data_IF_813653706675
#
_entry.id   IF_813653706675
#
_cell.length_a   1.000
_cell.length_b   1.000
_cell.length_c   1.000
_cell.angle_alpha   90.00
_cell.angle_beta   90.00
_cell.angle_gamma   90.00
#
_symmetry.space_group_name_H-M   'P 1'
#
loop_
_entity.id
_entity.type
_entity.pdbx_description
1 polymer ?
#
# COMPACT_ATOMS: atom_id res chain seq x y z
N UNK A 1 13.03 -2.00 17.45
CA UNK A 1 12.97 -2.82 18.47
C UNK A 1 13.34 -4.16 17.23
N UNK A 2 13.72 -5.41 17.48
CA UNK A 2 13.78 -6.56 16.28
C UNK A 2 12.27 -7.03 16.85
N UNK A 3 12.01 -7.55 15.53
CA UNK A 3 10.50 -8.35 15.97
C UNK A 3 10.41 -9.25 16.84
N UNK A 4 8.96 -9.59 17.40
CA UNK A 4 9.15 -10.76 18.34
C UNK A 4 9.17 -11.96 17.42
N UNK A 5 9.89 -12.88 17.28
CA UNK A 5 9.70 -14.57 16.66
C UNK A 5 8.90 -15.22 16.74
N UNK A 6 8.09 -15.29 15.41
CA UNK A 6 7.61 -16.66 15.65
C UNK A 6 6.00 -16.89 15.05
N UNK A 7 5.47 -16.56 14.63
CA UNK A 7 4.12 -17.29 14.26
C UNK A 7 4.59 -17.90 13.14
N UNK A 8 3.92 -19.12 12.84
CA UNK A 8 4.10 -20.04 12.19
C UNK A 8 4.22 -19.41 10.86
N UNK A 9 4.83 -19.14 9.79
CA UNK A 9 4.46 -18.29 8.50
C UNK A 9 4.85 -18.89 7.45
N UNK A 10 4.95 -20.56 7.77
CA UNK A 10 4.53 -21.83 7.14
C UNK A 10 3.35 -21.82 7.18
N UNK A 11 2.16 -21.38 8.01
CA UNK A 11 0.40 -21.80 7.63
C UNK A 11 0.06 -20.86 6.83
N UNK A 12 0.89 -19.49 6.50
CA UNK A 12 -0.05 -18.73 5.50
C UNK A 12 0.17 -19.23 4.01
N UNK A 13 -0.90 -18.87 3.49
CA UNK A 13 -1.32 -18.27 1.65
C UNK A 13 -0.14 -18.25 1.39
N UNK A 14 0.32 -18.44 0.21
CA UNK A 14 1.67 -17.65 -0.17
C UNK A 14 1.78 -16.66 -0.88
N UNK A 15 0.90 -15.56 -1.11
CA UNK A 15 0.60 -14.85 -1.07
C UNK A 15 0.59 -13.85 0.03
N UNK A 16 0.76 -14.17 1.21
CA UNK A 16 1.37 -13.29 2.05
C UNK A 16 2.83 -14.18 3.03
N UNK A 17 3.72 -14.87 2.29
CA UNK A 17 4.71 -15.66 2.97
C UNK A 17 5.63 -14.90 2.64
N UNK A 18 6.49 -14.31 3.42
CA UNK A 18 7.71 -13.97 3.27
C UNK A 18 8.18 -14.24 1.72
N UNK A 19 8.93 -13.17 1.03
CA UNK A 19 10.11 -14.29 -0.26
C UNK A 19 11.34 -14.97 0.65
N UNK A 20 11.31 -15.74 -0.13
CA UNK A 20 12.81 -16.41 0.25
C UNK A 20 14.07 -15.85 -0.07
N UNK A 21 14.01 -15.45 -1.19
CA UNK A 21 15.39 -15.20 -1.63
C UNK A 21 15.47 -13.39 -1.21
N UNK A 22 16.91 -13.70 -1.31
CA UNK A 22 17.40 -12.32 -1.64
C UNK A 22 16.13 -11.20 -2.58
N UNK A 23 16.10 -10.17 -2.05
CA UNK A 23 14.86 -9.64 -2.81
C UNK A 23 15.74 -9.15 -4.26
N UNK A 24 15.34 -9.22 -5.38
CA UNK A 24 15.52 -8.91 -6.38
C UNK A 24 15.85 -7.28 -6.09
N UNK A 25 16.68 -6.51 -6.70
CA UNK A 25 16.62 -4.89 -6.90
C UNK A 25 15.46 -4.71 -7.37
N UNK A 26 14.63 -3.56 -6.94
CA UNK A 26 13.40 -2.90 -7.15
C UNK A 26 13.75 -2.34 -8.90
N UNK A 27 13.17 -2.34 -9.89
CA UNK A 27 13.34 -1.85 -11.45
C UNK A 27 13.44 -0.04 -10.59
N UNK A 28 14.59 -0.02 -12.06
CA UNK A 28 15.15 2.01 -11.36
C UNK A 28 13.62 2.29 -11.56
N UNK A 29 12.55 2.24 -12.56
CA UNK A 29 11.10 3.21 -12.69
C UNK A 29 10.30 3.28 -11.20
N UNK A 30 10.27 2.14 -10.13
CA UNK A 30 10.04 2.20 -9.22
C UNK A 30 10.78 2.62 -8.24
N UNK A 31 12.13 3.11 -8.44
CA UNK A 31 12.96 3.92 -7.08
C UNK A 31 12.10 5.36 -6.99
N UNK A 32 11.95 5.14 -5.63
CA UNK A 32 11.47 6.84 -4.88
C UNK A 32 12.36 7.51 -5.72
N UNK A 33 11.89 8.72 -6.33
CA UNK A 33 12.16 10.00 -7.13
C UNK A 33 11.41 11.06 -6.86
N UNK A 34 12.07 12.05 -6.85
CA UNK A 34 11.66 13.40 -7.37
C UNK A 34 11.05 13.81 -8.72
N UNK A 35 10.15 14.03 -8.94
CA UNK A 35 9.63 14.23 -10.07
C UNK A 35 8.65 15.70 -10.28
N UNK A 36 8.88 16.34 -11.39
CA UNK A 36 7.58 17.56 -12.12
C UNK A 36 6.32 16.42 -12.06
N UNK A 37 5.33 17.36 -11.00
CA UNK A 37 4.04 16.76 -11.07
C UNK A 37 3.37 17.95 -10.81
N UNK A 38 2.83 19.28 -11.97
CA UNK A 38 2.29 19.82 -11.94
C UNK A 38 0.45 19.77 -10.91
N UNK A 39 -0.12 20.02 -10.27
CA UNK A 39 -1.28 19.71 -9.68
C UNK A 39 -1.86 21.06 -8.83
N UNK A 40 -3.20 21.42 -8.82
CA UNK A 40 -3.91 22.18 -7.73
C UNK A 40 -4.14 21.26 -6.41
N UNK A 41 -3.77 20.19 -5.99
CA UNK A 41 -3.26 20.14 -4.66
C UNK A 41 -2.25 20.63 -3.53
N UNK A 42 -3.16 20.59 -2.81
CA UNK A 42 -2.17 21.07 -1.97
C UNK A 42 -0.81 20.65 -1.32
N UNK A 43 -0.04 21.24 -0.94
CA UNK A 43 1.37 20.26 -0.79
C UNK A 43 1.25 19.06 0.78
N UNK A 44 1.81 18.32 0.42
CA UNK A 44 1.26 17.10 1.43
C UNK A 44 0.36 16.39 1.33
N UNK A 45 -0.31 16.32 0.00
CA UNK A 45 -1.09 15.44 -0.25
C UNK A 45 -0.69 14.20 -0.71
N UNK A 46 -1.29 12.83 -1.07
CA UNK A 46 -1.13 11.90 -2.00
C UNK A 46 -1.74 11.53 -2.68
N UNK A 47 -0.89 11.16 -4.23
CA UNK A 47 -1.88 10.59 -5.29
C UNK A 47 -1.38 9.18 -5.30
N UNK A 48 -2.66 8.59 -5.43
CA UNK A 48 -2.94 7.28 -5.86
C UNK A 48 -3.04 7.20 -7.36
N UNK A 49 -1.51 6.68 -8.35
CA UNK A 49 -2.16 6.49 -9.64
C UNK A 49 -2.38 4.94 -10.19
N UNK A 50 -3.37 4.53 -9.69
CA UNK A 50 -3.20 3.03 -9.63
C UNK A 50 -3.10 2.29 -10.76
N UNK A 51 -3.25 2.11 -12.06
CA UNK A 51 -3.13 1.98 -13.13
C UNK A 51 -1.78 2.12 -13.72
N UNK A 52 -0.75 2.83 -13.16
CA UNK A 52 0.51 2.71 -13.45
C UNK A 52 1.56 2.34 -12.24
N UNK A 53 0.51 2.12 -11.45
CA UNK A 53 1.28 1.11 -9.64
C UNK A 53 2.41 2.54 -9.42
N UNK A 54 1.87 3.58 -9.08
CA UNK A 54 2.62 5.03 -8.95
C UNK A 54 1.86 5.78 -7.72
N UNK A 55 2.41 6.13 -6.62
CA UNK A 55 2.14 6.79 -5.41
C UNK A 55 2.93 8.18 -5.55
N UNK A 56 2.15 9.75 -5.41
CA UNK A 56 2.90 10.98 -5.57
C UNK A 56 2.56 11.47 -4.18
N UNK A 57 3.89 12.14 -3.31
CA UNK A 57 3.43 13.01 -2.36
C UNK A 57 3.92 14.24 -3.08
N UNK A 58 2.52 15.60 -3.29
CA UNK A 58 3.12 16.33 -3.35
C UNK A 58 3.75 17.34 -2.71
N UNK A 59 4.78 17.81 -2.89
CA UNK A 59 5.92 18.91 -1.95
C UNK A 59 5.65 20.19 -2.10
N UNK A 60 4.82 20.56 -2.79
CA UNK A 60 5.02 22.29 -3.78
C UNK A 60 5.51 22.58 -4.92
N UNK A 61 5.58 23.54 -5.13
CA UNK A 61 6.00 23.92 -6.23
C UNK A 61 6.31 23.36 -7.93
N UNK A 62 5.17 22.45 -8.07
CA UNK A 62 5.43 21.81 -9.17
C UNK A 62 5.73 20.03 -9.01
N UNK A 63 6.17 19.85 -8.06
CA UNK A 63 6.63 18.88 -8.00
C UNK A 63 6.02 17.93 -6.59
N UNK A 64 6.47 16.27 -6.64
CA UNK A 64 6.12 15.81 -6.15
C UNK A 64 7.28 14.36 -5.73
N UNK A 65 7.38 13.69 -4.72
CA UNK A 65 7.88 12.41 -4.82
C UNK A 65 7.28 11.34 -5.19
N UNK A 66 7.40 10.47 -6.21
CA UNK A 66 6.87 9.80 -6.76
C UNK A 66 7.68 8.10 -6.14
N UNK A 67 6.72 7.56 -5.66
CA UNK A 67 7.22 5.92 -5.09
C UNK A 67 6.17 4.51 -6.39
N UNK A 68 7.29 3.68 -6.19
CA UNK A 68 6.40 2.46 -6.87
C UNK A 68 5.69 1.84 -5.91
N UNK A 69 4.66 1.56 -6.43
CA UNK A 69 3.29 0.37 -5.66
C UNK A 69 2.60 -0.86 -5.98
N UNK A 70 2.54 -1.42 -5.18
CA UNK A 70 1.85 -2.78 -5.77
C UNK A 70 0.12 -2.67 -5.37
N UNK A 71 -0.49 -2.80 -6.15
CA UNK A 71 -2.38 -2.75 -6.00
C UNK A 71 -3.21 -3.72 -6.41
N UNK A 72 -4.31 -3.16 -5.90
CA UNK A 72 -5.29 -4.55 -6.05
C UNK A 72 -5.40 -4.84 -7.25
N UNK A 73 -5.41 -6.11 -6.95
CA UNK A 73 -5.99 -6.85 -8.67
C UNK A 73 -7.49 -6.19 -9.35
N UNK A 74 -7.62 -6.85 -10.45
CA UNK A 74 -9.01 -6.37 -10.99
C UNK A 74 -10.25 -6.89 -9.95
N UNK A 75 -11.11 -6.13 -10.28
CA UNK A 75 -12.25 -6.10 -9.13
C UNK A 75 -11.71 -6.08 -7.52
N UNK A 76 -11.03 -5.70 -7.16
CA UNK A 76 -10.71 -4.67 -5.81
C UNK A 76 -9.79 -3.03 -5.65
N UNK A 77 -9.93 -2.82 -6.92
CA UNK A 77 -9.28 -1.70 -7.09
C UNK A 77 -10.61 -0.52 -6.40
N UNK A 78 -10.24 0.77 -6.13
CA UNK A 78 -11.30 1.48 -5.24
C UNK A 78 -10.62 3.20 -6.09
N UNK A 79 -11.32 3.97 -6.16
CA UNK A 79 -11.19 5.27 -6.23
C UNK A 79 -11.80 6.92 -5.07
N UNK A 80 -11.42 7.49 -5.20
CA UNK A 80 -12.07 8.45 -3.88
C UNK A 80 -11.12 9.33 -3.49
N UNK A 81 -11.89 10.06 -2.07
CA UNK A 81 -11.11 10.21 -1.21
C UNK A 81 -11.10 9.74 0.21
N UNK A 82 -9.82 9.81 0.91
CA UNK A 82 -10.20 9.46 1.97
C UNK A 82 -8.45 10.24 2.94
N UNK A 83 -8.66 10.06 4.33
CA UNK A 83 -7.67 10.88 5.34
C UNK A 83 -7.32 10.14 5.76
N UNK A 84 -5.89 10.17 6.15
CA UNK A 84 -4.98 9.00 6.92
C UNK A 84 -5.50 9.07 8.43
N UNK A 85 -6.35 7.80 8.77
CA UNK A 85 -7.10 8.27 10.40
C UNK A 85 -6.06 7.83 11.13
N UNK A 86 -5.05 6.85 11.20
CA UNK A 86 -4.44 6.29 12.05
C UNK A 86 -2.79 5.79 11.52
N UNK A 87 -1.78 6.22 12.31
CA UNK A 87 -0.71 5.70 11.82
C UNK A 87 0.15 4.73 12.51
N UNK A 88 1.01 3.45 12.19
CA UNK A 88 1.16 2.69 13.09
C UNK A 88 2.63 1.89 12.76
N UNK A 89 3.60 2.38 13.52
CA UNK A 89 4.87 1.37 13.38
C UNK A 89 4.89 -0.32 13.18
N UNK A 90 5.63 -1.15 12.64
CA UNK A 90 5.46 -2.65 12.53
C UNK A 90 3.58 -2.52 13.02
N UNK A 91 3.05 -2.76 12.41
CA UNK A 91 1.53 -3.01 12.62
C UNK A 91 1.58 -4.53 13.18
N UNK A 92 0.30 -4.86 13.69
CA UNK A 92 0.30 -6.19 14.17
C UNK A 92 -1.17 -6.53 13.11
N UNK A 93 -1.20 -7.67 12.45
CA UNK A 93 -1.95 -8.46 11.21
C UNK A 93 -3.03 -8.93 11.58
N UNK A 94 -4.37 -8.43 11.68
CA UNK A 94 -5.63 -9.56 11.72
C UNK A 94 -6.38 -9.86 10.87
N UNK A 95 -6.17 -10.88 10.06
CA UNK A 95 -6.75 -11.25 8.86
C UNK A 95 -8.19 -11.24 8.72
N UNK A 96 -8.97 -10.14 7.54
CA UNK A 96 -10.59 -10.32 7.95
C UNK A 96 -11.33 -11.27 8.12
N UNK A 97 -12.55 -11.28 8.88
CA UNK A 97 -13.08 -12.09 9.20
C UNK A 97 -13.66 -12.99 8.15
N UNK A 98 -14.14 -12.48 6.77
CA UNK A 98 -14.33 -13.01 5.42
C UNK A 98 -13.18 -14.00 5.10
N UNK A 99 -12.12 -13.61 5.51
CA UNK A 99 -10.94 -14.29 5.01
C UNK A 99 -10.43 -15.71 5.88
N UNK A 100 -10.88 -15.53 6.82
CA UNK A 100 -11.52 -16.54 8.04
C UNK A 100 -11.39 -17.67 7.48
N UNK A 101 -13.31 -17.50 7.16
CA UNK A 101 -14.37 -18.27 7.04
C UNK A 101 -13.87 -18.73 5.70
N UNK A 102 -12.99 -18.30 4.72
CA UNK A 102 -12.42 -18.91 3.47
C UNK A 102 -11.70 -20.24 3.60
N UNK A 103 -10.63 -19.35 5.26
CA UNK A 103 -9.54 -20.27 4.89
C UNK A 103 -9.19 -20.53 6.41
N UNK A 104 -9.93 -21.30 7.32
CA UNK A 104 -10.40 -21.34 8.91
C UNK A 104 -8.98 -21.43 9.63
N UNK A 105 -7.94 -21.86 8.97
CA UNK A 105 -6.77 -22.22 9.07
C UNK A 105 -5.35 -21.25 9.45
N UNK A 106 -6.02 -20.12 8.59
CA UNK A 106 -5.13 -18.82 8.95
C UNK A 106 -5.25 -18.25 10.86
N UNK A 107 -4.04 -17.67 11.16
CA UNK A 107 -3.72 -17.21 12.29
C UNK A 107 -4.87 -16.52 12.42
N UNK A 108 -5.40 -15.99 14.09
CA UNK A 108 -6.89 -15.29 13.80
C UNK A 108 -5.81 -13.15 14.09
N UNK A 109 -4.06 -13.65 14.53
CA UNK A 109 -3.09 -12.39 14.83
C UNK A 109 -2.06 -13.24 14.26
N UNK A 110 -1.22 -12.31 13.90
CA UNK A 110 -0.03 -12.11 13.62
C UNK A 110 0.91 -10.52 13.89
N UNK A 111 1.80 -10.38 14.87
CA UNK A 111 2.54 -10.06 15.62
C UNK A 111 3.10 -9.39 14.15
N UNK A 112 3.25 -7.91 14.55
CA UNK A 112 4.20 -7.00 13.57
C UNK A 112 5.87 -7.43 13.68
N UNK A 113 6.58 -7.31 12.42
CA UNK A 113 7.48 -7.76 12.76
C UNK A 113 8.10 -8.13 10.65
N UNK A 114 9.24 -8.03 10.11
CA UNK A 114 10.00 -8.18 8.94
C UNK A 114 9.08 -9.33 8.18
N UNK A 115 8.43 -10.43 9.11
CA UNK A 115 7.76 -11.65 8.37
C UNK A 115 6.00 -11.36 8.40
N UNK A 116 5.94 -10.01 8.81
CA UNK A 116 4.33 -9.31 8.52
C UNK A 116 4.06 -8.72 6.84
N UNK A 117 2.86 -9.33 6.63
CA UNK A 117 2.50 -9.30 5.24
C UNK A 117 2.36 -7.53 5.31
N UNK A 118 2.09 -6.81 6.15
CA UNK A 118 1.88 -5.36 6.40
C UNK A 118 3.47 -4.50 6.77
N UNK A 119 4.01 -5.31 6.68
CA UNK A 119 5.87 -4.96 6.57
C UNK A 119 5.91 -3.38 7.76
N UNK A 120 6.60 -2.79 7.36
CA UNK A 120 7.08 -1.83 8.17
C UNK A 120 6.12 -0.72 9.41
N UNK A 121 5.80 -0.20 8.23
CA UNK A 121 4.40 0.95 8.71
C UNK A 121 2.87 0.62 7.86
N UNK A 122 2.13 1.17 8.73
CA UNK A 122 0.55 1.25 8.18
C UNK A 122 0.05 2.34 8.13
N UNK A 123 -0.54 3.36 7.30
CA UNK A 123 -1.37 4.17 7.39
C UNK A 123 -2.66 3.86 6.88
N UNK A 124 -3.63 3.90 8.11
CA UNK A 124 -4.98 3.51 7.56
C UNK A 124 -5.60 4.61 6.79
N UNK A 125 -6.49 4.23 5.97
CA UNK A 125 -7.33 5.27 5.16
C UNK A 125 -8.87 5.55 5.88
N UNK A 126 -9.31 6.55 6.45
CA UNK A 126 -10.59 6.56 6.88
C UNK A 126 -11.19 5.70 7.57
N UNK A 127 -12.70 5.13 7.80
CA UNK A 127 -13.02 4.30 7.92
C UNK A 127 -13.02 3.04 7.14
N UNK A 128 -12.03 2.79 6.27
CA UNK A 128 -12.08 1.56 5.60
C UNK A 128 -11.99 0.33 5.81
N UNK A 129 -11.32 -0.41 5.18
CA UNK A 129 -10.30 -1.34 5.67
C UNK A 129 -8.98 -0.90 4.11
N UNK A 130 -8.97 -0.16 3.50
CA UNK A 130 -7.75 0.17 2.81
C UNK A 130 -6.86 0.79 3.70
N UNK A 131 -5.40 0.11 3.38
CA UNK A 131 -4.60 1.22 3.89
C UNK A 131 -3.67 0.86 2.71
N UNK A 132 -1.89 2.13 3.25
CA UNK A 132 -1.40 2.30 2.33
C UNK A 132 0.48 1.62 3.35
N UNK A 133 0.88 1.05 2.77
CA UNK A 133 1.45 -0.01 4.55
C UNK A 133 2.81 -0.79 3.23
N UNK A 134 3.66 -1.44 4.48
CA UNK A 134 4.92 -1.84 3.93
C UNK A 134 4.60 -3.64 3.31
N UNK A 135 5.67 -3.96 2.73
CA UNK A 135 5.48 -5.48 2.22
C UNK A 135 6.84 -6.40 2.80
N UNK A 136 6.37 -7.59 3.07
CA UNK A 136 7.04 -9.06 2.94
C UNK A 136 7.68 -9.60 1.40
N UNK A 137 7.05 -8.72 0.70
CA UNK A 137 7.14 -9.39 -0.90
C UNK A 137 7.19 -8.33 -1.56
N UNK A 138 8.57 -7.99 -1.38
CA UNK A 138 9.13 -6.25 -2.54
C UNK A 138 9.02 -6.91 -3.87
N UNK A 139 8.62 -8.21 -4.56
CA UNK A 139 8.82 -8.22 -5.67
C UNK A 139 7.40 -7.96 -6.39
N UNK A 140 6.46 -8.05 -5.63
CA UNK A 140 5.26 -7.36 -5.70
C UNK A 140 4.97 -5.83 -6.26
N UNK A 141 6.03 -4.94 -6.10
CA UNK A 141 5.55 -3.54 -5.80
C UNK A 141 5.83 -3.05 -7.97
N UNK A 142 4.80 -2.72 -8.46
CA UNK A 142 4.96 -2.69 -9.84
C UNK A 142 3.55 -3.42 -10.25
N UNK A 143 2.96 -4.61 -9.71
CA UNK A 143 1.98 -5.77 -9.83
C UNK A 143 0.79 -5.28 -9.12
N UNK A 144 -0.45 -6.23 -9.48
CA UNK A 144 -1.80 -6.07 -9.13
C UNK A 144 -2.23 -7.50 -8.26
N UNK A 145 -2.15 -7.26 -7.31
CA UNK A 145 -2.22 -8.89 -6.46
C UNK A 145 -2.97 -8.54 -5.44
N UNK A 146 -3.54 -7.12 -4.70
CA UNK A 146 -3.23 -7.28 -3.35
C UNK A 146 -5.17 -7.01 -3.61
N UNK A 147 -5.82 -7.05 -2.08
CA UNK A 147 -7.23 -6.88 -1.93
C UNK A 147 -7.66 -5.10 -1.80
N UNK A 148 -7.32 -4.45 -3.10
CA UNK A 148 -7.52 -3.30 -2.75
C UNK A 148 -6.15 -2.25 -1.60
N UNK A 149 -5.67 -2.90 -1.05
CA UNK A 149 -4.39 -1.99 -0.46
C UNK A 149 -2.98 -1.33 -1.43
N UNK A 150 -2.63 -0.53 -0.68
CA UNK A 150 -1.48 -0.29 -1.16
C UNK A 150 -0.66 -0.48 -0.91
N UNK A 151 0.74 -1.19 -1.40
CA UNK A 151 2.02 -1.94 -1.11
C UNK A 151 3.36 -1.11 -1.13
N UNK A 152 3.94 0.02 -0.57
CA UNK A 152 5.46 -0.35 -0.59
C UNK A 152 6.53 -0.60 -0.33
N UNK A 153 7.72 -0.83 -0.49
CA UNK A 153 9.19 -1.50 0.36
C UNK A 153 8.85 -0.95 1.85
N UNK A 154 9.37 -1.73 2.16
CA UNK A 154 9.34 -1.27 4.24
C UNK A 154 10.37 0.18 3.81
N UNK A 155 11.69 0.18 3.20
CA UNK A 155 12.26 1.42 2.86
C UNK A 155 11.23 2.56 2.67
N UNK A 156 10.58 2.25 1.41
CA UNK A 156 9.95 3.45 1.16
C UNK A 156 8.73 3.81 1.94
N UNK A 157 7.97 2.56 2.26
CA UNK A 157 7.01 2.91 3.55
C UNK A 157 7.37 4.04 4.57
N UNK A 158 8.24 3.74 5.22
CA UNK A 158 9.47 4.48 6.30
C UNK A 158 9.55 5.94 5.94
N UNK A 159 9.89 5.58 4.82
CA UNK A 159 10.06 7.43 4.24
C UNK A 159 8.80 8.02 4.00
N UNK A 160 7.71 7.43 3.41
CA UNK A 160 6.68 8.30 3.59
C UNK A 160 5.98 8.34 4.95
N UNK A 161 5.71 7.32 5.61
CA UNK A 161 5.82 7.61 7.33
C UNK A 161 5.98 8.87 7.92
N UNK A 162 7.48 8.47 7.48
CA UNK A 162 8.26 10.22 8.29
C UNK A 162 7.96 11.33 7.65
N UNK A 163 7.12 11.69 6.55
CA UNK A 163 6.49 13.21 5.52
C UNK A 163 5.41 13.30 5.98
N UNK A 164 4.22 12.62 6.57
CA UNK A 164 2.67 12.26 6.52
C UNK A 164 2.50 12.63 7.94
N UNK A 165 1.34 12.94 8.24
CA UNK A 165 0.71 12.76 9.45
C UNK A 165 -1.03 12.25 9.45
N UNK A 166 -1.47 12.22 10.37
CA UNK A 166 -3.10 11.60 10.77
C UNK A 166 -3.91 12.83 10.01
N UNK A 167 -5.05 12.72 9.58
CA UNK A 167 -5.09 14.07 8.37
C UNK A 167 -4.54 13.98 7.08
N UNK A 168 -3.50 13.76 6.74
CA UNK A 168 -3.25 13.48 5.39
C UNK A 168 -4.26 13.12 4.38
N UNK A 169 -4.34 13.89 3.03
CA UNK A 169 -5.68 13.40 2.03
C UNK A 169 -4.86 12.77 1.19
N UNK A 170 -5.46 11.41 0.83
CA UNK A 170 -5.50 10.83 0.25
C UNK A 170 -6.22 10.30 -0.99
N UNK A 171 -6.09 10.69 -2.25
CA UNK A 171 -6.45 10.67 -3.76
C UNK A 171 -5.86 9.40 -4.17
N UNK A 172 -7.05 8.63 -4.32
CA UNK A 172 -7.26 7.85 -5.32
C UNK A 172 -7.83 7.71 -6.54
N UNK A 173 -6.77 8.18 -8.00
CA UNK A 173 -7.29 8.13 -9.13
C UNK A 173 -8.38 7.00 -9.72
N UNK A 174 -9.12 7.18 -10.24
CA UNK A 174 -10.18 6.55 -10.87
C UNK A 174 -9.15 5.50 -11.95
N UNK A 175 -9.33 4.20 -12.03
CA UNK A 175 -8.97 3.35 -13.38
C UNK A 175 -9.44 4.03 -14.60
N UNK A 176 -8.24 3.81 -15.27
CA UNK A 176 -9.09 3.94 -16.93
C UNK A 176 -10.40 3.17 -17.23
N UNK A 177 -10.62 1.76 -16.97
CA UNK A 177 -11.74 1.08 -17.23
C UNK A 177 -12.43 2.28 -16.63
N UNK A 178 -12.54 2.62 -15.43
CA UNK A 178 -13.61 3.36 -14.65
C UNK A 178 -14.08 4.77 -14.86
N UNK A 179 -13.03 5.38 -15.62
CA UNK A 179 -13.53 6.62 -16.71
C UNK A 179 -14.33 6.37 -18.16
N UNK A 180 -13.48 5.46 -18.80
CA UNK A 180 -14.22 5.08 -19.87
C UNK A 180 -15.93 4.27 -19.49
N UNK A 181 -16.42 3.85 -18.44
CA UNK A 181 -17.40 3.16 -18.19
C UNK A 181 -18.37 4.38 -17.51
N UNK A 182 -18.02 5.77 -17.05
CA UNK A 182 -18.80 6.72 -16.99
C UNK A 182 -18.99 7.76 -18.31
N UNK A 183 -18.24 8.03 -19.00
CA UNK A 183 -18.41 8.18 -20.51
C UNK A 183 -19.43 7.76 -21.31
N UNK A 184 -19.68 6.66 -20.70
CA UNK A 184 -20.75 5.43 -21.15
C UNK A 184 -21.92 6.35 -21.11
N UNK A 185 -22.41 6.44 -19.96
CA UNK A 185 -23.70 6.66 -18.97
C UNK A 185 -24.11 8.36 -19.12
N UNK A 186 -23.24 8.94 -20.18
CA UNK A 186 -23.89 10.20 -20.32
C UNK A 186 -24.20 9.92 -22.21
#
# INVERSE_FOLDING_TARGET
MPPPRGTAVAALPPQYQPERAPAKELPPRFHRTLVDYPTVESPGTIIIDTPNTYLYLTIGHGKAIRYGIGVGREGFTWSGTERISRMKEWPDWLPPKQMIQRQPYLPRFMAGGETNPLGARAMYLGNTEYRIHGTNQPSTIGTFVSSGCIRLTNEDVEDLYSRVAVGTRVIVLPGANTAASQLQQH
#
